data_IF_022594902580
#
_entry.id   IF_022594902580
#
_cell.length_a   1.000
_cell.length_b   1.000
_cell.length_c   1.000
_cell.angle_alpha   90.00
_cell.angle_beta   90.00
_cell.angle_gamma   90.00
#
_symmetry.space_group_name_H-M   'P 1'
#
loop_
_entity.id
_entity.type
_entity.pdbx_description
1 polymer ?
#
# COMPACT_ATOMS: atom_id res chain seq x y z
N UNK A 1 19.92 2.32 17.82
CA UNK A 1 19.62 2.87 16.91
C UNK A 1 18.12 2.54 16.33
N UNK A 2 17.44 3.40 15.75
CA UNK A 2 15.66 3.51 15.55
C UNK A 2 15.72 3.14 13.81
N UNK A 3 16.47 2.35 13.80
CA UNK A 3 16.86 1.97 12.48
C UNK A 3 15.29 1.47 11.68
N UNK A 4 14.60 0.60 12.66
CA UNK A 4 13.16 0.00 12.15
C UNK A 4 11.98 0.91 12.19
N UNK A 5 12.04 1.53 13.47
CA UNK A 5 11.04 2.97 13.26
C UNK A 5 11.36 4.04 12.53
N UNK A 6 12.28 4.50 11.77
CA UNK A 6 12.83 5.52 11.03
C UNK A 6 12.48 4.96 9.40
N UNK A 7 12.71 3.64 9.28
CA UNK A 7 12.41 2.94 8.19
C UNK A 7 10.59 3.27 7.98
N UNK A 8 10.39 2.23 9.10
CA UNK A 8 8.74 2.11 9.05
C UNK A 8 8.09 3.76 8.72
N UNK A 9 8.74 4.71 9.03
CA UNK A 9 8.12 6.30 8.75
C UNK A 9 8.28 6.18 7.21
N UNK A 10 9.53 6.38 6.81
CA UNK A 10 9.90 6.61 5.48
C UNK A 10 8.77 6.04 4.73
N UNK A 11 8.49 4.51 4.16
CA UNK A 11 7.68 3.69 3.76
C UNK A 11 6.18 4.36 3.94
N UNK A 12 6.02 4.98 5.26
CA UNK A 12 4.48 5.50 5.58
C UNK A 12 4.23 6.50 4.89
N UNK A 13 5.19 7.13 4.89
CA UNK A 13 5.44 8.32 4.55
C UNK A 13 5.21 8.91 2.48
N UNK A 14 5.94 7.54 2.22
CA UNK A 14 5.87 7.22 0.49
C UNK A 14 4.87 6.59 0.35
N UNK A 15 4.07 5.75 0.95
CA UNK A 15 2.97 5.26 0.55
C UNK A 15 1.65 6.10 0.61
N UNK A 16 1.87 6.80 1.54
CA UNK A 16 0.50 7.84 1.61
C UNK A 16 0.97 8.91 0.37
N UNK A 17 1.97 9.14 -0.04
CA UNK A 17 1.96 10.06 -1.15
C UNK A 17 1.57 9.47 -2.30
N UNK A 18 1.95 8.36 -2.61
CA UNK A 18 1.66 7.32 -3.93
C UNK A 18 0.01 7.34 -3.60
N UNK A 19 -0.52 7.25 -2.62
CA UNK A 19 -2.06 7.07 -2.46
C UNK A 19 -2.53 8.10 -3.08
N UNK A 20 -2.36 9.29 -2.47
CA UNK A 20 -2.48 10.41 -2.17
C UNK A 20 -2.40 11.46 -3.50
N UNK A 21 -1.87 10.89 -4.70
CA UNK A 21 -1.65 11.38 -5.95
C UNK A 21 -2.59 10.44 -6.40
N UNK A 22 -2.67 9.48 -6.44
CA UNK A 22 -3.65 8.36 -7.26
C UNK A 22 -5.24 8.95 -7.05
N UNK A 23 -5.57 9.81 -6.06
CA UNK A 23 -6.82 10.30 -5.87
C UNK A 23 -6.68 11.68 -6.44
N UNK A 24 -5.49 12.44 -5.99
CA UNK A 24 -5.32 14.04 -7.08
C UNK A 24 -5.44 14.50 -8.10
N UNK A 25 -4.55 13.15 -8.51
CA UNK A 25 -4.74 13.42 -10.56
C UNK A 25 -6.11 12.76 -11.10
N UNK A 26 -6.05 14.14 -12.43
CA UNK A 26 -7.69 14.17 -13.15
C UNK A 26 -8.15 13.15 -13.21
N UNK A 27 -7.70 11.30 -13.56
CA UNK A 27 -7.87 10.30 -13.89
C UNK A 27 -7.54 9.43 -12.62
N UNK A 28 -8.34 8.70 -11.61
CA UNK A 28 -7.82 7.93 -10.23
C UNK A 28 -6.59 6.89 -11.18
N UNK A 29 -5.64 6.63 -10.66
CA UNK A 29 -4.78 6.22 -10.84
C UNK A 29 -4.18 4.27 -10.31
N UNK A 30 -4.68 3.99 -10.79
CA UNK A 30 -4.69 2.27 -9.93
C UNK A 30 -3.30 1.63 -9.72
N UNK A 31 -2.11 1.89 -10.97
CA UNK A 31 -1.30 1.33 -10.18
C UNK A 31 -0.54 2.07 -9.20
N UNK A 32 -0.57 3.57 -8.89
CA UNK A 32 -0.14 4.41 -8.00
C UNK A 32 -0.79 4.10 -6.71
N UNK A 33 -1.96 3.79 -6.86
CA UNK A 33 -3.05 3.38 -5.59
C UNK A 33 -2.58 2.05 -5.06
N UNK A 34 -2.21 0.92 -6.08
CA UNK A 34 -1.42 0.04 -5.16
C UNK A 34 0.01 -0.22 -4.89
N UNK A 35 0.74 0.48 -5.53
CA UNK A 35 1.88 0.85 -4.92
C UNK A 35 1.71 1.68 -3.66
N UNK A 36 1.30 2.43 -3.44
CA UNK A 36 0.85 3.33 -2.42
C UNK A 36 0.60 2.17 -0.74
N UNK A 37 -0.30 1.41 -1.61
CA UNK A 37 -1.13 0.63 -0.29
C UNK A 37 -0.23 -0.48 0.05
N UNK A 38 0.74 -0.82 -0.82
CA UNK A 38 2.17 -2.07 -0.88
C UNK A 38 3.02 -0.79 0.02
N UNK A 39 3.76 0.18 -0.11
CA UNK A 39 4.90 1.11 0.32
C UNK A 39 3.76 1.39 2.03
N UNK A 40 2.34 1.63 2.17
CA UNK A 40 1.85 1.59 3.27
C UNK A 40 2.12 0.36 4.35
N UNK A 41 1.61 -0.85 3.95
CA UNK A 41 1.98 -1.83 4.32
C UNK A 41 3.26 -2.32 4.81
N UNK A 42 4.17 -2.36 4.02
CA UNK A 42 5.58 -2.56 4.28
C UNK A 42 5.98 -1.44 5.96
N UNK A 43 5.40 -0.07 5.69
CA UNK A 43 5.82 0.38 6.88
C UNK A 43 5.02 0.40 8.14
N UNK A 44 4.24 -0.34 8.07
CA UNK A 44 3.08 -0.92 9.34
C UNK A 44 4.02 -2.14 9.53
N UNK A 45 4.43 -3.85 8.73
CA UNK A 45 5.33 -4.55 8.83
C UNK A 45 6.37 -4.25 9.52
N UNK A 46 7.02 -3.14 9.13
CA UNK A 46 8.43 -2.35 9.85
C UNK A 46 7.95 -1.66 11.32
N UNK A 47 6.71 -1.19 11.20
CA UNK A 47 6.80 -0.80 12.46
C UNK A 47 6.43 -2.14 13.81
N UNK A 48 5.96 -3.20 13.21
CA UNK A 48 6.08 -4.41 14.51
C UNK A 48 6.78 -4.64 14.11
N UNK A 49 8.30 -4.89 13.20
CA UNK A 49 9.33 -5.14 13.92
C UNK A 49 10.47 -4.51 14.83
N UNK A 50 9.89 -3.12 14.94
CA UNK A 50 10.28 -2.31 15.39
C UNK A 50 9.98 -2.32 17.29
N UNK A 51 8.63 -2.73 17.55
CA UNK A 51 7.98 -3.22 18.26
C UNK A 51 8.61 -4.44 18.43
N UNK A 52 8.64 -5.37 18.05
CA UNK A 52 9.12 -6.90 18.06
C UNK A 52 10.78 -6.78 18.48
N UNK A 53 11.92 -5.67 18.26
CA UNK A 53 13.06 -5.40 18.83
C UNK A 53 12.98 -4.46 20.03
N UNK A 54 11.66 -3.94 20.45
CA UNK A 54 11.88 -3.38 21.66
C UNK A 54 12.56 -2.07 21.53
N UNK A 55 12.64 -1.25 20.24
CA UNK A 55 13.06 -0.15 20.17
C UNK A 55 12.54 1.77 20.79
N UNK A 56 13.26 1.87 21.27
CA UNK A 56 12.60 3.04 22.45
C UNK A 56 11.61 3.99 21.10
N UNK A 57 10.87 4.77 21.85
CA UNK A 57 9.93 5.79 21.00
C UNK A 57 8.76 5.67 20.44
N UNK A 58 7.94 6.07 19.86
CA UNK A 58 6.43 6.41 20.29
C UNK A 58 6.01 6.02 18.58
N UNK A 59 7.16 6.31 17.73
CA UNK A 59 6.75 6.48 16.38
C UNK A 59 6.30 5.20 15.67
N UNK A 60 6.96 4.00 16.28
CA UNK A 60 6.02 2.22 15.23
C UNK A 60 4.75 2.50 15.91
N UNK A 61 3.85 3.09 16.95
CA UNK A 61 3.14 3.31 17.17
C UNK A 61 1.89 4.27 16.32
N UNK A 62 2.64 5.43 16.11
CA UNK A 62 2.16 6.19 15.32
C UNK A 62 1.71 5.57 14.16
N UNK A 63 2.82 5.12 13.21
CA UNK A 63 2.56 4.38 12.46
C UNK A 63 1.55 3.71 11.83
N UNK A 64 1.54 2.66 12.77
CA UNK A 64 0.07 1.19 12.96
C UNK A 64 -0.76 1.98 12.89
N UNK A 65 -1.13 3.13 13.78
CA UNK A 65 -2.36 3.81 14.06
C UNK A 65 -2.82 4.65 13.12
N UNK A 66 -1.81 5.31 12.40
CA UNK A 66 -2.27 6.43 10.99
C UNK A 66 -2.07 4.85 9.74
N UNK A 67 -1.45 4.36 9.42
CA UNK A 67 -2.14 2.84 8.70
C UNK A 67 -3.42 2.25 8.73
N UNK A 68 -3.87 1.92 9.84
CA UNK A 68 -5.40 1.53 10.17
C UNK A 68 -6.13 2.90 9.79
N UNK A 69 -6.09 4.18 10.47
CA UNK A 69 -7.18 5.04 10.28
C UNK A 69 -6.79 5.35 8.97
N UNK A 70 -6.21 5.61 7.90
CA UNK A 70 -6.06 5.74 6.56
C UNK A 70 -6.33 5.23 5.85
N UNK A 71 -6.59 3.38 6.54
CA UNK A 71 -6.80 2.41 5.43
C UNK A 71 -8.67 2.13 5.44
N UNK A 72 -8.92 2.84 6.69
CA UNK A 72 -10.47 2.87 7.38
C UNK A 72 -11.44 4.14 6.27
N UNK A 73 -10.73 5.17 6.34
CA UNK A 73 -11.29 6.15 5.83
C UNK A 73 -11.25 6.14 4.23
N UNK A 74 -10.40 5.49 3.48
CA UNK A 74 -10.20 4.47 2.07
C UNK A 74 -11.46 3.63 1.68
N UNK A 75 -11.82 2.67 2.94
CA UNK A 75 -12.84 2.33 2.83
C UNK A 75 -14.05 2.18 3.01
N UNK A 76 -14.33 3.25 3.53
CA UNK A 76 -15.39 3.68 4.00
C UNK A 76 -16.17 5.12 2.59
N UNK A 77 -15.30 6.01 2.07
CA UNK A 77 -15.43 6.92 1.55
C UNK A 77 -15.47 6.38 0.23
N UNK A 78 -14.55 4.90 -0.29
CA UNK A 78 -14.16 4.53 -1.66
C UNK A 78 -14.31 3.89 -2.10
N UNK A 79 -15.01 2.97 -0.80
CA UNK A 79 -14.78 1.02 -0.89
C UNK A 79 -15.02 0.13 -2.40
N UNK A 80 -15.67 1.25 -3.26
CA UNK A 80 -14.93 0.63 -5.39
C UNK A 80 -13.91 0.74 -5.32
N UNK A 81 -13.21 1.32 -5.06
CA UNK A 81 -11.47 1.20 -5.64
C UNK A 81 -10.98 0.18 -5.28
N UNK A 82 -11.31 -0.40 -4.11
CA UNK A 82 -10.81 -1.97 -3.88
C UNK A 82 -11.82 -2.84 -5.21
N UNK A 83 -13.01 -2.57 -5.41
CA UNK A 83 -12.95 -3.16 -6.91
C UNK A 83 -12.59 -2.77 -7.85
N UNK A 84 -12.37 -1.57 -8.25
CA UNK A 84 -11.34 -1.00 -9.57
C UNK A 84 -9.94 -1.70 -9.66
N UNK A 85 -9.34 -1.87 -8.19
CA UNK A 85 -8.28 -2.18 -8.64
C UNK A 85 -8.28 -3.86 -8.80
N UNK A 86 -9.28 -4.38 -8.35
CA UNK A 86 -9.23 -5.91 -8.93
C UNK A 86 -9.35 -5.46 -10.59
N UNK A 87 -10.55 -4.89 -10.61
CA UNK A 87 -11.00 -4.79 -12.41
C UNK A 87 -9.63 -4.73 -13.16
N UNK A 88 -9.01 -3.71 -12.77
CA UNK A 88 -7.93 -3.18 -13.41
C UNK A 88 -6.52 -4.42 -13.55
N UNK A 89 -6.80 -4.93 -12.63
CA UNK A 89 -5.27 -6.16 -12.55
C UNK A 89 -5.43 -7.22 -13.87
N UNK A 90 -7.16 -7.84 -13.08
CA UNK A 90 -7.39 -8.56 -14.42
C UNK A 90 -7.87 -8.52 -15.57
N UNK A 91 -7.53 -7.27 -16.17
CA UNK A 91 -8.04 -6.64 -17.63
C UNK A 91 -6.42 -5.98 -17.95
N UNK A 92 -5.56 -6.26 -17.20
CA UNK A 92 -4.19 -5.76 -17.50
C UNK A 92 -3.50 -6.23 -19.02
N UNK A 93 -3.09 -5.71 -19.44
CA UNK A 93 -2.24 -6.46 -20.62
C UNK A 93 -1.67 -7.49 -20.23
N UNK A 94 -0.75 -7.47 -19.04
CA UNK A 94 0.33 -8.01 -18.60
C UNK A 94 -0.56 -9.53 -18.25
N UNK A 95 -1.58 -9.34 -17.52
CA UNK A 95 -1.80 -10.98 -16.86
C UNK A 95 -2.34 -11.64 -18.13
N UNK A 96 -2.93 -10.92 -19.07
CA UNK A 96 -4.17 -11.32 -20.38
C UNK A 96 -2.35 -12.69 -21.45
N UNK A 97 -1.70 -11.54 -21.15
CA UNK A 97 -0.17 -12.06 -21.94
C UNK A 97 0.64 -13.20 -21.42
N UNK A 98 0.29 -13.10 -20.03
CA UNK A 98 0.71 -14.17 -18.83
C UNK A 98 -0.75 -15.84 -18.86
N UNK A 99 -1.53 -15.54 -19.13
CA UNK A 99 -2.80 -16.22 -19.21
C UNK A 99 -2.46 -17.05 -20.36
N UNK A 100 -2.83 -16.23 -21.66
CA UNK A 100 -2.29 -16.96 -23.16
C UNK A 100 -0.92 -18.11 -23.05
N UNK A 101 -0.09 -17.14 -21.99
CA UNK A 101 1.64 -18.31 -22.52
C UNK A 101 1.07 -19.24 -21.10
N UNK A 102 0.01 -19.42 -20.64
CA UNK A 102 0.12 -20.70 -19.95
C UNK A 102 -1.11 -21.37 -20.40
N UNK A 103 -1.81 -20.77 -20.75
CA UNK A 103 -2.38 -21.92 -21.84
C UNK A 103 -1.83 -22.49 -23.00
N UNK A 104 -0.98 -22.02 -23.85
CA UNK A 104 -0.09 -22.30 -24.91
C UNK A 104 1.06 -23.58 -24.01
N UNK A 105 0.75 -23.68 -22.13
CA UNK A 105 2.21 -24.50 -22.11
C UNK A 105 1.30 -25.71 -21.44
N UNK A 106 -0.10 -25.75 -21.62
CA UNK A 106 -0.79 -27.09 -20.99
C UNK A 106 -1.63 -27.83 -22.27
#
# INVERSE_FOLDING_TARGET
MQIYSLSAAAFFFLGLLFTALSFLLSNFVEYLFVIGLIFMLAGAVTAFKAMAAAEAGKTKYVVITAFFSILFVIAMTAPFHFVRVVMWIKNSPIIQQLVERMEQLT
#
